data_IF_496167656308
#
_entry.id   IF_496167656308
#
_cell.length_a   1.000
_cell.length_b   1.000
_cell.length_c   1.000
_cell.angle_alpha   90.00
_cell.angle_beta   90.00
_cell.angle_gamma   90.00
#
_symmetry.space_group_name_H-M   'P 1'
#
loop_
_entity.id
_entity.type
_entity.pdbx_description
1 polymer ?
#
# COMPACT_ATOMS: atom_id res chain seq x y z
N UNK A 1 -3.75 -19.34 -14.71
CA UNK A 1 -3.88 -18.50 -15.90
C UNK A 1 -4.71 -17.31 -15.34
N UNK A 2 -3.97 -16.24 -15.53
CA UNK A 2 -4.76 -14.93 -15.62
C UNK A 2 -5.05 -14.28 -16.93
N UNK A 3 -6.68 -14.06 -16.59
CA UNK A 3 -7.24 -13.58 -17.48
C UNK A 3 -6.95 -12.02 -17.28
N UNK A 4 -6.28 -11.39 -18.39
CA UNK A 4 -6.66 -9.97 -18.47
C UNK A 4 -7.87 -8.89 -18.81
N UNK A 5 -8.65 -8.71 -18.97
CA UNK A 5 -10.12 -8.10 -19.10
C UNK A 5 -9.96 -6.58 -19.24
N UNK A 6 -10.50 -5.94 -20.27
CA UNK A 6 -10.21 -4.13 -20.25
C UNK A 6 -11.83 -3.97 -18.91
N UNK A 7 -11.86 -2.64 -18.84
CA UNK A 7 -12.82 -2.36 -17.87
C UNK A 7 -13.93 -2.58 -18.14
N UNK A 8 -13.94 -2.52 -19.91
CA UNK A 8 -15.34 -2.03 -20.40
C UNK A 8 -16.03 -4.12 -20.51
N UNK A 9 -15.03 -5.18 -21.10
CA UNK A 9 -14.96 -6.51 -21.08
C UNK A 9 -15.87 -6.64 -19.51
N UNK A 10 -15.62 -6.35 -18.04
CA UNK A 10 -15.44 -6.62 -17.06
C UNK A 10 -17.53 -6.07 -16.64
N UNK A 11 -17.49 -4.81 -16.80
CA UNK A 11 -18.50 -4.05 -17.09
C UNK A 11 -19.74 -5.16 -17.69
N UNK A 12 -19.56 -5.24 -18.98
CA UNK A 12 -20.52 -6.02 -19.76
C UNK A 12 -20.80 -7.28 -19.21
N UNK A 13 -19.44 -7.93 -18.55
CA UNK A 13 -19.63 -9.45 -17.82
C UNK A 13 -20.62 -9.22 -16.76
N UNK A 14 -20.39 -8.50 -15.83
CA UNK A 14 -20.72 -7.95 -14.49
C UNK A 14 -22.57 -8.02 -15.16
N UNK A 15 -22.56 -6.90 -15.70
CA UNK A 15 -24.14 -6.59 -16.34
C UNK A 15 -25.03 -7.74 -16.57
N UNK A 16 -24.30 -8.58 -16.96
CA UNK A 16 -24.51 -9.97 -18.09
C UNK A 16 -24.92 -10.71 -16.77
N UNK A 17 -23.98 -10.92 -15.77
CA UNK A 17 -24.02 -12.11 -14.87
C UNK A 17 -25.48 -11.69 -13.53
N UNK A 18 -25.73 -10.36 -13.31
CA UNK A 18 -26.34 -9.25 -12.66
C UNK A 18 -27.82 -9.79 -13.69
N UNK A 19 -27.89 -9.67 -14.97
CA UNK A 19 -29.12 -9.55 -15.32
C UNK A 19 -29.72 -11.56 -15.42
N UNK A 20 -28.55 -12.32 -15.02
CA UNK A 20 -29.03 -13.64 -15.34
C UNK A 20 -29.48 -13.93 -14.14
N UNK A 21 -28.76 -13.42 -12.76
CA UNK A 21 -29.05 -13.67 -11.76
C UNK A 21 -30.70 -13.24 -11.31
N UNK A 22 -30.65 -11.58 -11.45
CA UNK A 22 -32.44 -11.79 -11.46
C UNK A 22 -33.49 -12.61 -12.12
N UNK A 23 -33.34 -12.72 -13.50
CA UNK A 23 -34.33 -13.24 -14.29
C UNK A 23 -34.20 -15.08 -13.47
N UNK A 24 -33.21 -15.51 -12.71
CA UNK A 24 -33.44 -16.62 -12.21
C UNK A 24 -33.87 -16.74 -10.69
N UNK A 25 -33.55 -16.25 -9.72
CA UNK A 25 -34.15 -15.57 -8.21
C UNK A 25 -34.87 -14.68 -8.22
N UNK A 26 -35.74 -13.38 -8.76
CA UNK A 26 -36.83 -12.78 -8.84
C UNK A 26 -37.08 -12.30 -10.45
N UNK A 27 -38.36 -12.26 -10.14
CA UNK A 27 -38.91 -10.88 -11.14
C UNK A 27 -39.05 -9.50 -11.12
N UNK A 28 -38.11 -9.04 -10.10
CA UNK A 28 -38.45 -7.25 -9.83
C UNK A 28 -36.89 -6.93 -10.33
N UNK A 29 -37.08 -5.59 -10.03
CA UNK A 29 -35.93 -4.86 -10.75
C UNK A 29 -35.15 -4.69 -8.88
N UNK A 30 -33.55 -5.77 -9.12
CA UNK A 30 -32.44 -5.27 -7.80
C UNK A 30 -32.43 -4.37 -8.03
N UNK A 31 -32.84 -3.91 -6.25
CA UNK A 31 -31.91 -2.82 -5.54
C UNK A 31 -30.73 -3.45 -4.89
N UNK A 32 -30.56 -4.62 -4.68
CA UNK A 32 -29.30 -4.95 -4.17
C UNK A 32 -29.16 -6.59 -4.14
N UNK A 33 -27.76 -6.94 -3.65
CA UNK A 33 -27.56 -8.05 -4.37
C UNK A 33 -26.90 -8.88 -3.10
N UNK A 34 -27.73 -9.47 -2.71
CA UNK A 34 -27.04 -10.38 -1.66
C UNK A 34 -26.07 -10.81 -2.11
N UNK A 35 -24.68 -10.71 -1.69
CA UNK A 35 -23.30 -11.08 -2.52
C UNK A 35 -22.82 -13.27 -1.83
N UNK A 36 -23.80 -12.98 -1.05
CA UNK A 36 -23.43 -14.64 -0.56
C UNK A 36 -23.90 -15.58 -1.47
N UNK A 37 -25.79 -15.43 -1.75
CA UNK A 37 -26.25 -16.06 -2.32
C UNK A 37 -26.02 -15.67 -3.88
N UNK A 38 -25.82 -14.85 -4.03
CA UNK A 38 -25.18 -14.59 -5.42
C UNK A 38 -23.63 -16.03 -5.84
N UNK A 39 -22.52 -15.49 -5.11
CA UNK A 39 -21.71 -16.72 -5.33
C UNK A 39 -22.23 -18.03 -4.98
N UNK A 40 -22.45 -18.16 -4.52
CA UNK A 40 -23.13 -19.90 -3.65
C UNK A 40 -24.21 -20.78 -4.76
N UNK A 41 -25.32 -19.76 -4.80
CA UNK A 41 -26.56 -20.27 -5.66
C UNK A 41 -26.44 -20.23 -7.20
N UNK A 42 -25.90 -18.81 -7.73
CA UNK A 42 -26.06 -18.71 -8.90
C UNK A 42 -24.33 -19.02 -9.43
N UNK A 43 -23.57 -18.63 -9.10
CA UNK A 43 -22.06 -19.07 -9.41
C UNK A 43 -21.74 -20.28 -9.20
N UNK A 44 -22.39 -21.20 -8.38
CA UNK A 44 -22.25 -22.08 -7.68
C UNK A 44 -21.07 -22.70 -7.17
N UNK A 45 -20.13 -21.20 -6.25
CA UNK A 45 -19.33 -21.11 -5.68
C UNK A 45 -19.39 -21.56 -4.25
N UNK A 46 -18.15 -22.07 -3.92
CA UNK A 46 -17.88 -22.52 -1.79
C UNK A 46 -17.10 -21.21 -1.53
N UNK A 47 -18.19 -20.40 -1.12
CA UNK A 47 -17.45 -19.05 0.00
C UNK A 47 -16.61 -19.95 1.22
N UNK A 48 -15.03 -19.80 1.25
CA UNK A 48 -14.62 -20.02 2.45
C UNK A 48 -14.42 -19.12 3.54
N UNK A 49 -14.57 -19.29 4.65
CA UNK A 49 -14.33 -17.87 5.82
C UNK A 49 -12.90 -18.03 6.51
N UNK A 50 -12.05 -17.54 5.83
CA UNK A 50 -10.68 -17.74 6.43
C UNK A 50 -10.59 -17.36 7.76
N UNK A 51 -10.18 -18.64 8.96
CA UNK A 51 -9.85 -18.34 10.40
C UNK A 51 -8.92 -17.39 10.16
N UNK A 52 -9.00 -17.05 11.45
CA UNK A 52 -7.63 -15.71 11.64
C UNK A 52 -6.54 -16.46 11.82
N UNK A 53 -6.39 -18.16 12.03
CA UNK A 53 -4.66 -18.63 11.99
C UNK A 53 -4.51 -18.52 10.92
N UNK A 54 -5.45 -18.99 9.55
CA UNK A 54 -5.54 -19.02 8.12
C UNK A 54 -4.83 -17.82 7.71
N UNK A 55 -5.47 -16.52 8.27
CA UNK A 55 -5.82 -15.22 7.71
C UNK A 55 -4.21 -14.67 8.31
N UNK A 56 -3.98 -14.76 9.43
CA UNK A 56 -1.91 -14.51 10.14
C UNK A 56 -1.55 -15.52 9.52
N UNK A 57 -1.60 -16.83 9.23
CA UNK A 57 -0.58 -17.42 8.39
C UNK A 57 -0.12 -16.90 7.44
N UNK A 58 -0.75 -16.22 6.73
CA UNK A 58 -0.61 -15.64 5.27
C UNK A 58 0.11 -14.18 5.80
N UNK A 59 -0.54 -13.32 6.30
CA UNK A 59 0.32 -12.28 5.94
C UNK A 59 1.40 -12.38 6.64
N UNK A 60 1.33 -12.62 8.18
CA UNK A 60 2.44 -12.40 8.71
C UNK A 60 3.82 -13.08 8.02
N UNK A 61 3.96 -13.45 6.96
CA UNK A 61 4.86 -13.89 6.13
C UNK A 61 5.15 -12.73 5.30
N UNK A 62 4.16 -12.45 4.88
CA UNK A 62 3.90 -10.97 3.99
C UNK A 62 4.30 -9.65 4.51
N UNK A 63 4.07 -9.37 5.64
CA UNK A 63 4.50 -8.40 6.53
C UNK A 63 5.98 -8.45 6.49
N UNK A 64 6.47 -9.95 7.15
CA UNK A 64 7.73 -9.90 7.33
C UNK A 64 8.79 -9.60 6.15
N UNK A 65 8.31 -10.46 5.31
CA UNK A 65 9.37 -9.91 3.85
C UNK A 65 9.28 -8.82 3.68
N UNK A 66 7.90 -8.28 3.20
CA UNK A 66 8.62 -6.70 2.72
C UNK A 66 8.20 -5.78 3.93
N UNK A 67 8.14 -5.56 5.37
CA UNK A 67 8.46 -4.77 5.95
C UNK A 67 9.97 -4.74 6.66
N UNK A 68 10.19 -6.04 7.04
CA UNK A 68 11.42 -6.09 7.92
C UNK A 68 12.56 -7.24 7.27
N UNK A 69 12.38 -7.20 5.91
CA UNK A 69 13.54 -7.40 5.20
C UNK A 69 13.98 -6.63 4.43
N UNK A 70 15.58 -6.60 4.45
CA UNK A 70 16.12 -5.78 3.33
C UNK A 70 15.16 -5.55 1.94
N UNK A 71 15.22 -4.93 1.07
CA UNK A 71 15.29 -3.93 0.19
C UNK A 71 16.07 -5.10 -1.15
N UNK A 72 15.66 -5.96 -1.68
CA UNK A 72 16.69 -6.54 -2.94
C UNK A 72 17.53 -5.96 -3.76
N UNK A 73 16.89 -4.83 -4.34
CA UNK A 73 17.85 -3.32 -5.09
C UNK A 73 17.90 -2.05 -4.61
N UNK A 74 19.11 -1.80 -4.92
CA UNK A 74 19.76 -0.70 -4.22
C UNK A 74 18.58 0.83 -4.44
N UNK A 75 17.51 0.83 -4.96
CA UNK A 75 17.02 1.70 -5.44
C UNK A 75 16.40 2.92 -4.75
N UNK A 76 16.26 2.67 -3.38
CA UNK A 76 16.30 3.38 -2.06
C UNK A 76 17.19 4.20 -2.17
N UNK A 77 17.87 3.57 -1.83
CA UNK A 77 19.78 3.80 -1.70
C UNK A 77 20.22 4.77 -2.49
N UNK A 78 19.99 4.13 -3.58
CA UNK A 78 20.59 5.70 -5.09
C UNK A 78 19.57 6.62 -5.36
N UNK A 79 18.04 6.45 -4.42
CA UNK A 79 17.42 7.84 -4.40
C UNK A 79 18.01 8.98 -3.58
N UNK A 80 18.41 8.26 -2.36
CA UNK A 80 18.90 8.77 -0.84
C UNK A 80 19.99 9.69 -1.25
N UNK A 81 20.90 8.61 -1.96
CA UNK A 81 22.29 9.40 -2.16
C UNK A 81 21.96 11.03 -3.13
N UNK A 82 21.10 10.35 -4.00
CA UNK A 82 20.46 11.63 -4.99
C UNK A 82 20.04 13.18 -4.12
N UNK A 83 19.11 12.43 -2.79
CA UNK A 83 18.66 13.81 -1.84
C UNK A 83 19.15 14.31 -0.61
N UNK A 84 20.35 13.95 -0.36
CA UNK A 84 20.09 13.40 1.17
C UNK A 84 20.98 14.86 1.39
N UNK A 85 21.64 15.59 0.27
CA UNK A 85 22.33 17.08 0.76
C UNK A 85 21.21 17.69 0.65
N UNK A 86 20.13 18.12 -0.12
CA UNK A 86 18.61 18.69 -0.46
C UNK A 86 17.57 18.98 0.63
N UNK A 87 17.23 20.07 0.51
CA UNK A 87 15.94 19.98 1.62
C UNK A 87 14.47 19.24 0.58
N UNK A 88 14.51 17.64 1.10
CA UNK A 88 13.70 17.20 0.42
C UNK A 88 12.57 16.71 1.65
N UNK A 89 11.43 16.17 0.79
CA UNK A 89 10.17 15.70 1.49
C UNK A 89 9.83 14.42 0.60
N UNK A 90 9.10 13.33 1.42
CA UNK A 90 8.81 11.98 0.54
C UNK A 90 7.72 12.19 1.26
N UNK A 91 6.70 12.48 0.09
CA UNK A 91 5.35 11.59 0.33
C UNK A 91 4.95 10.36 -0.47
N UNK A 92 4.40 9.04 0.28
CA UNK A 92 4.13 7.96 -0.13
C UNK A 92 3.55 7.25 0.35
N UNK A 93 2.59 6.37 -0.92
CA UNK A 93 1.24 5.15 -0.66
C UNK A 93 2.06 3.72 -0.38
N UNK A 94 3.78 3.68 -0.47
CA UNK A 94 4.22 2.25 0.07
C UNK A 94 4.36 2.36 1.87
N UNK A 95 4.16 0.99 2.12
CA UNK A 95 3.76 0.34 3.78
C UNK A 95 4.85 0.02 4.20
N UNK A 96 6.18 -0.40 3.24
CA UNK A 96 7.02 -1.16 3.73
C UNK A 96 8.28 -0.31 4.20
N UNK A 97 8.70 0.42 4.84
CA UNK A 97 9.39 1.44 5.14
C UNK A 97 10.60 1.34 4.85
N UNK A 98 10.33 1.25 3.36
CA UNK A 98 12.01 1.29 2.43
C UNK A 98 12.75 2.48 2.68
N UNK A 99 12.17 3.43 2.30
CA UNK A 99 12.54 5.19 2.62
C UNK A 99 13.62 4.92 3.83
N UNK A 100 12.64 4.52 4.78
CA UNK A 100 13.54 4.90 6.41
C UNK A 100 14.70 3.84 6.70
N UNK A 101 14.66 2.47 6.16
CA UNK A 101 15.97 1.67 5.61
C UNK A 101 16.52 2.28 5.19
N UNK A 102 16.69 2.99 3.68
CA UNK A 102 17.98 3.48 3.07
C UNK A 102 18.17 5.16 3.64
N UNK A 103 18.02 5.23 4.75
CA UNK A 103 18.17 6.26 5.60
C UNK A 103 17.57 7.59 5.37
N UNK A 104 16.55 7.74 5.05
CA UNK A 104 15.46 8.82 5.11
C UNK A 104 15.33 9.56 6.55
N UNK A 105 14.80 10.86 6.89
CA UNK A 105 14.58 10.94 8.35
C UNK A 105 13.27 10.74 8.09
N UNK A 106 12.79 10.24 9.17
CA UNK A 106 11.22 9.48 9.72
C UNK A 106 10.15 11.04 9.24
N UNK A 107 10.64 12.23 9.95
CA UNK A 107 10.34 13.50 10.65
C UNK A 107 10.10 14.31 8.71
N UNK A 108 10.65 13.85 7.71
CA UNK A 108 10.63 14.03 6.52
C UNK A 108 9.86 13.13 5.80
N UNK A 109 9.40 12.27 6.10
CA UNK A 109 8.43 11.25 5.23
C UNK A 109 7.14 11.14 5.33
N UNK A 110 5.95 11.17 4.66
CA UNK A 110 4.48 11.20 5.22
C UNK A 110 3.99 9.80 4.25
N UNK A 111 3.96 8.79 5.09
CA UNK A 111 3.18 7.20 4.36
C UNK A 111 1.60 7.25 4.67
N UNK A 112 0.66 8.15 3.46
CA UNK A 112 -0.45 7.95 3.69
C UNK A 112 -1.46 7.23 3.70
N UNK A 113 -0.90 5.64 3.46
CA UNK A 113 -1.69 4.58 3.28
C UNK A 113 -1.62 3.77 4.46
N UNK A 114 -0.66 3.86 5.37
CA UNK A 114 -0.32 3.26 6.82
C UNK A 114 1.24 2.93 6.50
N UNK A 115 1.05 1.37 7.29
CA UNK A 115 2.76 0.47 7.97
C UNK A 115 2.01 -0.78 8.11
N UNK A 116 2.56 -1.69 7.30
CA UNK A 116 2.90 -3.32 7.53
C UNK A 116 3.51 -3.16 8.96
N UNK A 117 3.79 -2.15 9.75
CA UNK A 117 4.49 -2.68 10.99
C UNK A 117 3.55 -2.35 12.29
N UNK A 118 2.49 -2.01 11.75
CA UNK A 118 1.31 -1.30 12.75
C UNK A 118 -0.55 -2.37 12.85
N UNK A 119 -0.25 -2.67 13.91
CA UNK A 119 -1.52 -3.19 14.03
C UNK A 119 -2.71 -2.03 14.26
N UNK A 120 -3.92 -2.18 14.23
CA UNK A 120 -4.93 -1.20 14.98
C UNK A 120 -6.47 -2.18 15.20
N UNK A 121 -7.07 -1.70 15.78
CA UNK A 121 -8.45 -2.46 16.08
C UNK A 121 -9.01 -2.55 14.34
N UNK A 122 -9.85 -3.71 14.33
CA UNK A 122 -10.68 -4.03 13.41
C UNK A 122 -11.62 -3.62 13.49
N UNK A 123 -12.30 -2.99 14.37
CA UNK A 123 -13.30 -2.32 14.43
C UNK A 123 -12.97 -0.86 15.10
N UNK A 124 -12.29 0.37 14.40
CA UNK A 124 -11.69 1.01 15.24
C UNK A 124 -12.30 1.63 16.67
N UNK A 125 -12.34 1.40 17.92
CA UNK A 125 -12.82 1.78 19.44
C UNK A 125 -11.91 2.40 19.85
N UNK A 126 -10.80 2.97 19.04
CA UNK A 126 -9.52 4.16 19.43
C UNK A 126 -9.20 4.56 17.98
N UNK A 127 -8.53 6.05 18.24
CA UNK A 127 -7.38 6.39 17.54
C UNK A 127 -5.95 6.02 17.49
N UNK A 128 -5.54 4.30 18.23
CA UNK A 128 -3.57 4.11 18.67
C UNK A 128 -3.59 3.54 17.63
N UNK A 129 -2.48 2.98 16.91
CA UNK A 129 -1.96 1.56 16.42
C UNK A 129 -0.77 1.13 17.14
N UNK A 130 -0.30 -0.07 17.09
CA UNK A 130 0.42 -0.91 18.28
C UNK A 130 1.50 -1.72 16.88
N UNK A 131 3.04 -1.30 17.65
CA UNK A 131 3.97 -2.33 16.35
C UNK A 131 4.04 -3.72 16.83
N UNK A 132 4.21 -4.35 15.66
CA UNK A 132 3.69 -5.34 15.71
C UNK A 132 5.10 -6.41 15.22
N UNK A 133 5.85 -6.22 15.25
CA UNK A 133 7.22 -6.77 14.65
C UNK A 133 7.46 -8.17 15.62
N UNK A 134 7.73 -8.19 16.98
CA UNK A 134 8.20 -9.26 17.11
C UNK A 134 6.72 -10.20 17.20
N UNK A 135 5.56 -9.70 17.12
CA UNK A 135 4.07 -11.11 17.29
C UNK A 135 4.62 -11.09 15.96
N UNK A 136 5.03 -10.75 14.49
CA UNK A 136 5.39 -11.14 13.30
C UNK A 136 6.13 -12.23 13.13
N UNK A 137 7.15 -11.93 13.48
CA UNK A 137 8.25 -13.10 14.30
C UNK A 137 7.61 -14.23 14.81
N UNK A 138 7.92 -14.06 15.43
CA UNK A 138 6.50 -15.36 16.85
C UNK A 138 6.02 -16.25 15.74
N UNK A 139 5.11 -15.26 14.97
CA UNK A 139 4.10 -16.11 13.73
C UNK A 139 4.63 -16.75 13.13
N UNK A 140 5.88 -16.22 11.99
CA UNK A 140 6.76 -16.54 11.08
C UNK A 140 7.43 -18.11 11.67
N UNK A 141 7.95 -17.88 12.96
CA UNK A 141 8.69 -18.87 13.23
C UNK A 141 7.96 -20.24 13.47
N UNK A 142 6.48 -19.83 14.23
CA UNK A 142 5.82 -20.41 14.19
C UNK A 142 5.22 -21.98 13.25
N UNK A 143 5.82 -20.92 12.14
CA UNK A 143 5.33 -21.98 10.48
C UNK A 143 6.34 -22.47 10.15
N UNK A 144 7.44 -22.81 11.18
CA UNK A 144 8.76 -23.71 11.06
C UNK A 144 9.48 -22.67 10.25
N UNK A 145 9.37 -21.30 9.75
CA UNK A 145 10.91 -20.40 8.94
C UNK A 145 12.03 -20.45 9.67
N UNK A 146 12.90 -20.30 9.90
CA UNK A 146 14.15 -19.76 10.32
C UNK A 146 14.63 -18.40 9.94
N UNK A 147 15.16 -17.13 10.66
CA UNK A 147 15.50 -15.91 10.39
C UNK A 147 17.18 -16.06 10.52
N UNK A 148 17.49 -15.95 9.73
CA UNK A 148 18.89 -15.70 9.77
C UNK A 148 19.75 -14.58 8.76
N UNK A 149 20.33 -13.88 9.13
CA UNK A 149 21.10 -12.88 8.76
C UNK A 149 19.78 -11.56 8.28
N UNK A 150 18.33 -11.67 9.21
CA UNK A 150 17.11 -10.39 8.76
C UNK A 150 16.41 -11.43 7.70
N UNK A 151 17.33 -12.55 7.22
CA UNK A 151 16.22 -12.69 5.90
C UNK A 151 15.04 -14.36 6.77
N UNK A 152 14.32 -14.56 5.93
CA UNK A 152 13.84 -16.24 6.23
C UNK A 152 14.23 -17.03 5.17
N UNK A 153 14.27 -17.96 5.74
CA UNK A 153 14.90 -19.03 5.50
C UNK A 153 13.35 -20.25 5.79
N UNK A 154 13.94 -20.90 4.94
CA UNK A 154 12.62 -22.14 4.61
C UNK A 154 12.91 -22.98 5.43
N UNK A 155 12.19 -23.91 5.99
CA UNK A 155 12.31 -25.42 7.03
C UNK A 155 13.34 -26.36 6.38
N UNK A 156 14.36 -26.72 6.70
CA UNK A 156 15.42 -27.78 6.11
C UNK A 156 14.64 -29.06 5.16
N UNK A 157 13.21 -29.51 5.98
CA UNK A 157 12.26 -30.34 5.58
C UNK A 157 11.11 -29.69 4.21
N UNK A 158 11.37 -28.83 4.29
CA UNK A 158 10.75 -28.16 3.58
C UNK A 158 8.87 -28.16 3.71
N UNK A 159 8.69 -28.25 4.89
CA UNK A 159 7.29 -28.60 5.13
C UNK A 159 6.65 -26.72 5.83
N UNK A 160 6.33 -26.26 5.68
CA UNK A 160 5.48 -24.99 5.81
C UNK A 160 3.71 -25.19 6.58
N UNK A 161 3.99 -24.52 7.62
CA UNK A 161 2.75 -24.96 8.20
C UNK A 161 1.63 -23.71 7.88
N UNK A 162 0.54 -23.23 6.81
CA UNK A 162 0.14 -22.33 6.61
C UNK A 162 -0.87 -21.86 7.61
N UNK A 163 -0.80 -21.85 9.03
CA UNK A 163 -1.80 -21.52 10.51
C UNK A 163 -0.68 -20.70 10.86
N UNK A 164 -1.13 -19.80 11.90
CA UNK A 164 -0.40 -19.60 13.19
C UNK A 164 -1.14 -20.12 14.38
N UNK A 165 -0.79 -20.47 15.61
CA UNK A 165 -1.25 -20.80 16.90
C UNK A 165 -2.16 -20.00 17.20
N UNK A 166 -3.36 -20.29 17.27
CA UNK A 166 -4.42 -19.55 18.32
C UNK A 166 -4.00 -17.93 19.17
N UNK A 167 -3.31 -18.85 20.14
CA UNK A 167 -2.43 -17.90 21.16
C UNK A 167 -1.79 -16.81 20.50
N UNK A 168 -1.24 -16.84 19.18
CA UNK A 168 -0.50 -15.70 18.60
C UNK A 168 -1.07 -14.62 18.00
N UNK A 169 -2.68 -14.66 17.70
CA UNK A 169 -3.72 -13.90 17.39
C UNK A 169 -3.56 -12.62 17.65
N UNK A 170 -3.33 -11.24 17.19
CA UNK A 170 -3.65 -9.95 18.26
C UNK A 170 -4.89 -9.94 18.29
N UNK A 171 -5.49 -9.46 19.32
CA UNK A 171 -6.35 -8.66 20.02
C UNK A 171 -6.40 -7.33 20.56
N UNK A 172 -7.15 -6.61 20.51
CA UNK A 172 -7.54 -5.12 20.90
C UNK A 172 -7.54 -5.07 22.23
N UNK A 173 -5.87 -4.48 22.86
CA UNK A 173 -6.28 -4.55 24.33
C UNK A 173 -7.24 -3.48 25.22
N UNK A 174 -8.27 -2.53 24.04
CA UNK A 174 -9.18 -1.93 24.83
C UNK A 174 -10.28 -2.63 24.97
N UNK A 175 -10.79 -3.30 23.45
CA UNK A 175 -12.40 -3.95 23.40
C UNK A 175 -12.09 -5.67 23.26
N UNK A 176 -10.92 -6.50 23.32
CA UNK A 176 -10.63 -7.80 22.85
C UNK A 176 -11.06 -8.30 21.51
N UNK A 177 -11.53 -6.94 20.69
CA UNK A 177 -11.98 -7.30 19.21
C UNK A 177 -10.30 -7.67 18.39
N UNK A 178 -10.18 -8.86 17.20
CA UNK A 178 -9.08 -9.36 16.58
C UNK A 178 -8.48 -7.44 16.10
N UNK A 179 -6.79 -7.42 15.64
CA UNK A 179 -6.71 -6.63 15.38
C UNK A 179 -6.36 -6.93 13.62
N UNK A 180 -6.20 -5.99 13.10
CA UNK A 180 -6.42 -5.86 11.73
C UNK A 180 -4.90 -4.89 11.51
N UNK A 181 -4.40 -5.41 10.23
CA UNK A 181 -2.77 -4.19 9.66
C UNK A 181 -3.17 -2.81 10.06
N UNK A 182 -2.66 -1.95 9.97
CA UNK A 182 -2.84 -0.30 9.95
C UNK A 182 -2.64 -0.09 8.58
N UNK A 183 -3.37 -0.41 7.56
CA UNK A 183 -3.54 -0.24 6.26
C UNK A 183 -5.12 0.59 5.97
N UNK A 184 -4.73 1.85 4.79
CA UNK A 184 -6.07 2.44 4.19
C UNK A 184 -6.44 1.15 3.11
N UNK A 185 -7.16 0.16 3.26
CA UNK A 185 -7.78 -0.44 2.48
C UNK A 185 -9.80 0.04 2.60
N UNK A 186 -9.74 0.27 3.69
CA UNK A 186 -11.21 0.83 3.84
C UNK A 186 -11.38 2.01 4.74
N UNK A 187 -12.91 2.63 5.35
CA UNK A 187 -13.19 3.09 6.09
C UNK A 187 -12.92 2.96 7.22
N UNK A 188 -12.56 2.21 8.17
CA UNK A 188 -11.25 1.46 8.85
C UNK A 188 -10.12 1.86 9.42
N UNK A 189 -9.51 2.85 8.39
CA UNK A 189 -8.25 3.12 8.39
C UNK A 189 -8.00 4.07 10.19
N UNK A 190 -7.24 3.98 10.47
CA UNK A 190 -6.85 4.13 11.81
C UNK A 190 -5.82 5.35 11.57
N UNK A 191 -6.76 6.79 11.35
CA UNK A 191 -4.98 7.67 11.44
C UNK A 191 -4.51 8.15 12.59
N UNK A 192 -3.65 7.61 13.02
CA UNK A 192 -3.50 7.63 14.75
C UNK A 192 -2.65 9.27 14.97
N UNK A 193 -1.97 9.51 16.40
CA UNK A 193 -1.40 11.01 16.27
C UNK A 193 -0.13 10.96 15.34
N UNK A 194 0.93 9.69 14.98
CA UNK A 194 2.16 9.60 14.03
C UNK A 194 1.58 10.62 12.63
N UNK A 195 0.61 9.61 12.41
CA UNK A 195 0.08 9.96 10.87
C UNK A 195 -0.54 11.72 10.39
N UNK A 196 -1.19 12.33 11.58
CA UNK A 196 -1.62 13.77 12.14
C UNK A 196 -0.50 14.40 11.88
N UNK A 197 0.84 14.17 12.73
CA UNK A 197 1.93 14.83 12.44
C UNK A 197 2.30 14.82 11.21
N UNK A 198 2.67 13.80 10.75
CA UNK A 198 3.37 13.61 9.53
C UNK A 198 2.68 14.54 8.25
N UNK A 199 1.30 14.67 8.53
CA UNK A 199 0.52 15.16 7.29
C UNK A 199 1.01 16.72 7.96
N UNK A 200 0.67 16.90 8.95
CA UNK A 200 1.22 18.62 9.25
C UNK A 200 2.65 19.11 8.93
N UNK A 201 3.58 18.45 9.05
CA UNK A 201 4.86 18.19 8.49
C UNK A 201 5.09 18.54 6.85
N UNK A 202 4.36 17.65 6.20
CA UNK A 202 4.26 17.34 4.81
C UNK A 202 3.39 19.00 4.72
N UNK A 203 2.92 19.36 5.05
CA UNK A 203 1.46 20.64 4.39
C UNK A 203 2.69 21.86 4.96
N UNK A 204 3.20 21.96 5.63
CA UNK A 204 4.15 22.80 6.46
C UNK A 204 5.52 23.12 5.23
N UNK A 205 6.20 21.39 4.63
CA UNK A 205 7.06 21.95 3.58
C UNK A 205 6.50 22.46 2.63
N UNK A 206 5.59 22.02 1.96
CA UNK A 206 4.85 22.59 1.04
C UNK A 206 4.80 24.18 0.79
N UNK A 207 3.61 24.09 2.20
CA UNK A 207 3.61 25.96 1.68
C UNK A 207 5.20 26.89 2.31
N UNK A 208 6.09 25.81 3.17
CA UNK A 208 7.48 27.58 3.14
C UNK A 208 7.80 27.26 1.93
N UNK A 209 8.08 26.13 0.80
CA UNK A 209 8.60 26.43 -0.83
C UNK A 209 7.58 27.24 -1.53
N UNK A 210 6.24 26.72 -1.62
CA UNK A 210 5.74 27.48 -2.51
C UNK A 210 5.98 28.38 -3.16
N UNK A 211 6.88 29.37 -3.16
CA UNK A 211 7.78 30.46 -3.64
C UNK A 211 8.72 30.30 -3.94
N UNK A 212 9.53 28.55 -3.55
CA UNK A 212 11.17 28.54 -3.88
C UNK A 212 10.97 28.17 -5.10
N UNK A 213 12.56 27.71 -5.61
CA UNK A 213 12.72 26.78 -6.48
C UNK A 213 12.27 24.91 -5.75
N UNK A 214 11.11 24.44 -6.74
CA UNK A 214 10.44 22.91 -5.96
C UNK A 214 10.65 22.22 -7.35
N UNK A 215 11.12 21.04 -7.04
CA UNK A 215 11.13 19.52 -7.99
C UNK A 215 10.30 18.95 -7.33
N UNK A 216 8.68 18.41 -7.94
CA UNK A 216 7.69 17.22 -7.62
C UNK A 216 8.53 15.93 -8.13
N UNK A 217 8.94 15.19 -7.57
CA UNK A 217 10.20 13.93 -8.22
C UNK A 217 8.78 12.66 -8.02
N UNK A 218 8.17 12.46 -8.73
CA UNK A 218 7.04 11.31 -9.10
C UNK A 218 8.36 10.16 -9.21
N UNK A 219 7.90 9.27 -8.90
CA UNK A 219 8.32 7.42 -9.16
C UNK A 219 7.34 6.44 -8.78
N UNK A 220 7.10 5.88 -10.17
CA UNK A 220 6.25 4.90 -10.40
C UNK A 220 4.83 5.06 -9.53
N UNK A 221 4.24 6.18 -9.71
CA UNK A 221 2.81 6.83 -9.48
C UNK A 221 2.06 5.59 -10.50
N UNK A 222 1.13 5.23 -10.05
CA UNK A 222 0.11 4.28 -11.22
C UNK A 222 -1.18 4.86 -10.70
N UNK A 223 -2.06 4.45 -12.02
CA UNK A 223 -3.30 4.84 -12.14
C UNK A 223 -4.71 4.65 -11.20
N UNK A 224 -3.74 3.55 -10.55
CA UNK A 224 -5.05 3.02 -9.32
C UNK A 224 -5.07 4.09 -8.45
N UNK A 225 -4.07 4.86 -8.12
CA UNK A 225 -4.40 5.86 -6.47
C UNK A 225 -3.76 6.86 -6.97
N UNK A 226 -4.08 7.75 -8.34
CA UNK A 226 -3.06 8.48 -8.64
C UNK A 226 -3.66 10.03 -8.05
N UNK A 227 -5.14 10.08 -7.33
CA UNK A 227 -5.74 11.23 -6.34
C UNK A 227 -4.87 11.93 -5.06
N UNK A 228 -3.69 10.74 -4.66
CA UNK A 228 -2.83 10.81 -3.69
C UNK A 228 -1.36 12.14 -3.58
N UNK A 229 -0.70 11.31 -4.91
CA UNK A 229 0.72 12.09 -5.33
C UNK A 229 0.34 12.24 -7.33
N UNK A 230 0.11 11.94 -7.82
CA UNK A 230 0.36 12.28 -8.99
C UNK A 230 -0.73 13.70 -9.16
N UNK A 231 -2.16 13.40 -9.15
CA UNK A 231 -2.96 15.09 -9.48
C UNK A 231 -2.50 16.18 -8.35
N UNK A 232 -2.14 16.17 -7.57
CA UNK A 232 -1.91 16.93 -6.39
C UNK A 232 -0.53 17.69 -7.19
N UNK A 233 0.54 17.01 -7.53
CA UNK A 233 1.46 17.17 -8.01
C UNK A 233 2.04 18.36 -8.94
N UNK A 234 0.86 18.03 -10.29
CA UNK A 234 0.74 18.58 -11.24
C UNK A 234 -0.37 19.96 -11.35
N UNK A 235 -1.07 19.53 -10.27
CA UNK A 235 -1.68 21.24 -9.39
C UNK A 235 -0.65 21.82 -8.86
N UNK A 236 -0.03 21.42 -8.19
CA UNK A 236 1.08 22.21 -7.66
C UNK A 236 2.18 22.77 -8.79
N UNK A 237 2.30 22.10 -9.57
CA UNK A 237 3.49 22.48 -10.55
C UNK A 237 3.04 23.43 -11.59
N UNK A 238 1.66 22.92 -12.21
CA UNK A 238 0.79 24.23 -12.74
C UNK A 238 0.61 25.27 -11.81
N UNK A 239 0.13 25.78 -10.13
CA UNK A 239 0.36 26.63 -9.63
C UNK A 239 1.42 27.43 -9.23
N UNK A 240 2.42 26.93 -8.64
CA UNK A 240 3.60 27.63 -8.23
C UNK A 240 5.04 27.61 -9.41
N UNK A 241 5.04 29.13 -9.04
CA UNK A 241 6.12 29.59 -10.77
C UNK A 241 7.00 29.18 -10.82
N UNK A 242 7.73 28.54 -9.29
CA UNK A 242 8.70 27.90 -9.82
C UNK A 242 9.55 26.49 -9.42
N UNK A 243 8.06 25.83 -9.61
CA UNK A 243 8.24 24.19 -9.44
C UNK A 243 8.25 23.95 -11.24
N UNK A 244 8.68 22.43 -10.75
CA UNK A 244 9.37 21.43 -11.96
C UNK A 244 8.64 20.43 -11.73
N UNK A 245 8.26 19.41 -13.00
CA UNK A 245 7.61 18.26 -11.94
C UNK A 245 8.96 16.92 -12.72
N UNK A 246 9.45 15.68 -12.39
CA UNK A 246 9.98 14.93 -13.18
C UNK A 246 9.05 13.81 -12.57
N UNK A 247 9.14 12.69 -14.00
CA UNK A 247 8.37 11.85 -13.50
C UNK A 247 9.07 10.81 -13.88
N UNK A 248 9.43 9.40 -13.66
CA UNK A 248 10.34 8.14 -13.83
C UNK A 248 9.30 6.92 -13.70
N UNK A 249 8.66 6.67 -14.63
CA UNK A 249 7.63 5.57 -14.49
C UNK A 249 7.83 4.68 -15.51
N UNK A 250 7.87 3.56 -15.90
CA UNK A 250 7.92 2.89 -16.77
C UNK A 250 6.40 2.37 -17.02
N UNK A 251 6.38 2.71 -18.42
CA UNK A 251 5.01 2.05 -19.11
C UNK A 251 3.68 3.70 -18.86
N UNK A 252 4.03 4.43 -17.72
CA UNK A 252 2.97 5.48 -17.57
C UNK A 252 3.73 6.77 -17.47
N UNK A 253 4.78 7.02 -17.82
CA UNK A 253 5.54 8.59 -17.66
C UNK A 253 4.68 9.44 -18.69
N UNK A 254 3.86 10.40 -18.04
CA UNK A 254 3.34 11.27 -18.61
C UNK A 254 2.93 12.67 -18.02
N UNK A 255 2.89 13.87 -18.66
CA UNK A 255 2.55 14.87 -17.44
C UNK A 255 1.41 15.83 -18.32
N UNK A 256 0.37 16.21 -18.25
CA UNK A 256 -0.52 17.32 -18.63
C UNK A 256 -0.31 18.18 -19.71
N UNK A 257 -0.93 19.05 -20.81
CA UNK A 257 -0.75 19.26 -21.62
C UNK A 257 -0.54 20.53 -20.70
N UNK A 258 -0.78 21.45 -19.54
CA UNK A 258 -0.40 22.64 -18.87
C UNK A 258 0.67 22.47 -18.05
N UNK A 259 1.33 21.60 -18.11
CA UNK A 259 2.62 21.49 -17.36
C UNK A 259 3.26 21.51 -18.12
N UNK A 260 3.60 20.65 -19.14
CA UNK A 260 4.73 20.53 -20.11
C UNK A 260 5.70 21.09 -20.33
N UNK A 261 5.78 22.67 -20.47
CA UNK A 261 6.93 22.89 -19.77
C UNK A 261 7.75 23.09 -19.15
N UNK A 262 7.25 22.68 -17.75
CA UNK A 262 8.10 22.52 -16.53
C UNK A 262 7.92 21.09 -15.98
N UNK A 263 7.91 20.34 -16.55
CA UNK A 263 8.11 18.70 -16.81
C UNK A 263 9.33 17.93 -17.70
N UNK A 264 9.41 17.09 -16.64
CA UNK A 264 10.32 15.75 -17.96
C UNK A 264 9.68 14.61 -17.39
N UNK A 265 8.90 14.12 -18.11
CA UNK A 265 8.92 12.48 -18.18
C UNK A 265 9.58 11.38 -19.03
N UNK A 266 10.68 10.76 -18.47
CA UNK A 266 11.08 9.22 -18.75
C UNK A 266 10.41 7.87 -18.06
N UNK A 267 10.27 7.04 -19.38
CA UNK A 267 9.51 6.21 -19.24
C UNK A 267 10.96 5.02 -19.51
N UNK A 268 11.44 4.44 -18.23
CA UNK A 268 12.12 3.66 -17.75
C UNK A 268 12.29 2.94 -16.35
N UNK A 269 12.90 1.81 -16.46
CA UNK A 269 13.08 1.42 -14.68
C UNK A 269 13.45 2.35 -13.97
N UNK A 270 13.02 2.62 -12.55
CA UNK A 270 13.55 3.57 -11.98
C UNK A 270 14.89 3.46 -10.92
N UNK A 271 14.89 1.95 -11.12
CA UNK A 271 16.30 1.70 -10.50
C UNK A 271 17.49 1.99 -11.45
N UNK A 272 16.96 1.69 -13.23
CA UNK A 272 18.31 1.77 -14.09
C UNK A 272 18.60 3.26 -13.82
N UNK A 273 17.54 4.41 -13.85
CA UNK A 273 17.97 5.91 -13.99
C UNK A 273 18.26 6.15 -13.01
N UNK A 274 17.61 5.97 -11.66
CA UNK A 274 18.71 6.91 -10.55
C UNK A 274 20.03 6.12 -10.07
N UNK A 275 20.39 5.21 -10.97
CA UNK A 275 22.02 4.22 -10.83
C UNK A 275 22.79 4.86 -11.73
N UNK A 276 22.10 5.91 -12.98
CA UNK A 276 23.28 6.80 -13.89
C UNK A 276 23.17 8.15 -13.19
N UNK A 277 22.11 8.15 -12.49
CA UNK A 277 22.20 9.95 -11.70
C UNK A 277 23.48 10.20 -10.69
#
# INVERSE_FOLDING_TARGET
MSIYMSRAELEEISEGLITAYANKFSNRVIQSIDIEHFITEFLMLRIEYKTLEKHWGYWCRYIYINRYMDAPKPVYQNLYDLVKEKDYFVLTTNVDHCFQKAGFAKNRIFYTQGDYGLFQCSEPCHKETYDNEEIIKKMVLSQGFQMKDGELQKPEDGEIKLTVPTGLIPYCPRCGKPMSMNLRSDQTFVEDEGWHWAAERYEKFIQDHKKQKIVFLELGVGYNTPGIIKYPFWQMTNTFQHAFYVCLNQGEAYAPEEITRKSVCVNEDIGEVLKEL
#
